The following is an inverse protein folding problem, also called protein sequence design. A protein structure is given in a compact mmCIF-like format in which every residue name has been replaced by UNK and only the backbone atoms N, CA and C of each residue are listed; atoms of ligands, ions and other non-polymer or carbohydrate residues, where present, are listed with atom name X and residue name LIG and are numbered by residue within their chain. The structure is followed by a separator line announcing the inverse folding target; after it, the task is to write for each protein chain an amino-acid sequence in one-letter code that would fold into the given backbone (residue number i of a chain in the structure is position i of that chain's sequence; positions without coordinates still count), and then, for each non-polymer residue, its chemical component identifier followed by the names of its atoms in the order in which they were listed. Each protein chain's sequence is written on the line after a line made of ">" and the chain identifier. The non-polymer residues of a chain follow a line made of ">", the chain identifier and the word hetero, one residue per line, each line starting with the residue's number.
data_IF_467241338536
#
_entry.id   IF_467241338536
#
_cell.length_a   1.000
_cell.length_b   1.000
_cell.length_c   1.000
_cell.angle_alpha   90.00
_cell.angle_beta   90.00
_cell.angle_gamma   90.00
#
_symmetry.space_group_name_H-M   'P 1'
#
loop_
_entity.id
_entity.type
_entity.pdbx_description
1 polymer ?
#
# COMPACT_ATOMS: atom_id res chain seq x y z
N UNK A 1 33.41 9.94 6.46
CA UNK A 1 33.02 9.22 6.38
C UNK A 1 31.36 9.31 6.21
N UNK A 2 31.24 10.30 6.66
CA UNK A 2 29.30 10.72 6.49
C UNK A 2 29.00 10.70 5.59
N UNK A 3 29.48 10.97 4.07
CA UNK A 3 29.28 11.33 2.87
C UNK A 3 28.66 9.93 2.28
N UNK A 4 29.51 8.89 2.87
CA UNK A 4 29.83 7.60 2.07
C UNK A 4 28.05 7.17 2.94
N UNK A 5 27.65 7.07 4.20
CA UNK A 5 26.60 6.72 4.79
C UNK A 5 25.62 7.38 4.30
N UNK A 6 25.47 8.88 4.10
CA UNK A 6 24.43 9.71 3.62
C UNK A 6 23.85 8.85 2.28
N UNK A 7 25.23 8.72 1.12
CA UNK A 7 25.01 8.10 -0.47
C UNK A 7 24.36 6.48 0.25
N UNK A 8 24.72 5.89 1.12
CA UNK A 8 24.28 4.96 1.29
C UNK A 8 22.82 4.71 1.23
N UNK A 9 23.13 5.57 2.72
CA UNK A 9 21.39 5.42 3.12
C UNK A 9 20.66 6.14 2.07
N UNK A 10 21.00 7.09 0.96
CA UNK A 10 20.03 7.91 -0.05
C UNK A 10 19.34 6.25 -0.94
N UNK A 11 20.60 5.51 -1.57
CA UNK A 11 20.37 4.47 -2.17
C UNK A 11 19.80 3.66 -1.94
N UNK A 12 19.38 3.37 -0.28
CA UNK A 12 18.58 2.59 0.78
C UNK A 12 17.11 2.98 0.09
N UNK A 13 17.32 4.30 0.33
CA UNK A 13 15.88 5.02 0.53
C UNK A 13 15.33 5.00 -0.74
N UNK A 14 15.84 5.25 -1.67
CA UNK A 14 15.11 4.94 -3.24
C UNK A 14 14.70 3.49 -3.47
N UNK A 15 15.82 2.35 -3.03
CA UNK A 15 15.51 0.68 -3.10
C UNK A 15 14.07 0.34 -2.20
N UNK A 16 14.22 1.04 -1.37
CA UNK A 16 12.85 1.05 -0.53
C UNK A 16 11.83 1.74 -0.99
N UNK A 17 11.65 2.94 -1.57
CA UNK A 17 10.65 3.40 -2.55
C UNK A 17 10.50 2.42 -3.44
N UNK A 18 11.37 1.59 -4.41
CA UNK A 18 11.12 1.31 -5.25
C UNK A 18 9.99 -0.50 -5.26
N UNK A 19 11.03 -0.84 -3.90
CA UNK A 19 10.11 -1.91 -2.87
C UNK A 19 9.04 -2.09 -3.07
N UNK A 20 8.41 -0.56 -2.39
CA UNK A 20 7.30 -0.41 -1.56
C UNK A 20 6.30 -0.29 -3.13
N UNK A 21 6.88 0.41 -4.26
CA UNK A 21 6.07 0.45 -5.92
C UNK A 21 5.39 -0.87 -5.98
N UNK A 22 6.27 -2.16 -6.04
CA UNK A 22 6.17 -2.89 -6.43
C UNK A 22 5.25 -3.73 -5.32
N UNK A 23 5.55 -3.62 -4.42
CA UNK A 23 4.48 -4.08 -3.60
C UNK A 23 3.00 -3.76 -3.63
N UNK A 24 2.66 -2.35 -3.97
CA UNK A 24 1.47 -1.84 -4.39
C UNK A 24 1.22 -2.46 -5.40
N UNK A 25 1.84 -2.40 -6.21
CA UNK A 25 1.22 -3.20 -7.69
C UNK A 25 0.80 -4.75 -8.01
N UNK A 26 1.83 -5.24 -6.93
CA UNK A 26 1.52 -6.53 -6.38
C UNK A 26 0.46 -7.07 -5.68
N UNK A 27 -0.04 -6.66 -4.53
CA UNK A 27 -1.28 -6.40 -4.03
C UNK A 27 -2.57 -5.86 -5.15
N UNK A 28 -2.27 -4.83 -5.77
CA UNK A 28 -3.06 -4.60 -6.67
C UNK A 28 -3.51 -5.42 -7.64
N UNK A 29 -2.71 -5.92 -8.10
CA UNK A 29 -3.23 -7.39 -9.61
C UNK A 29 -3.76 -8.23 -8.32
N UNK A 30 -3.31 -8.82 -7.30
CA UNK A 30 -3.97 -10.14 -6.40
C UNK A 30 -5.34 -9.65 -6.00
N UNK A 31 -5.45 -8.31 -5.09
CA UNK A 31 -7.07 -8.41 -4.55
C UNK A 31 -7.66 -8.34 -6.15
N UNK A 32 -7.52 -7.60 -7.44
CA UNK A 32 -8.31 -7.79 -8.34
C UNK A 32 -8.31 -9.00 -9.19
N UNK A 33 -7.70 -10.17 -9.25
CA UNK A 33 -8.19 -11.35 -9.34
C UNK A 33 -8.72 -12.50 -8.01
N UNK A 34 -8.36 -12.29 -6.96
CA UNK A 34 -8.99 -12.34 -5.19
C UNK A 34 -10.67 -12.30 -5.40
N UNK A 35 -10.84 -11.03 -6.26
CA UNK A 35 -12.25 -10.77 -5.92
C UNK A 35 -13.43 -11.23 -7.20
N UNK A 36 -12.49 -11.72 -7.80
CA UNK A 36 -13.19 -12.21 -9.64
C UNK A 36 -13.13 -13.94 -9.12
N UNK A 37 -12.00 -14.28 -8.27
CA UNK A 37 -12.00 -15.88 -8.54
C UNK A 37 -13.50 -16.63 -7.65
N UNK A 38 -13.89 -17.54 -8.29
CA UNK A 38 -15.29 -18.29 -8.06
C UNK A 38 -14.68 -19.52 -7.34
N UNK A 39 -13.80 -20.13 -7.38
CA UNK A 39 -13.53 -21.70 -6.81
C UNK A 39 -11.97 -21.42 -6.29
N UNK A 40 -11.60 -22.85 -5.37
CA UNK A 40 -10.35 -22.51 -4.46
C UNK A 40 -9.32 -22.34 -5.40
N UNK A 41 -9.30 -23.06 -6.14
CA UNK A 41 -8.30 -23.10 -7.49
C UNK A 41 -7.77 -22.25 -8.59
N UNK A 42 -8.82 -21.15 -8.64
CA UNK A 42 -8.39 -20.07 -9.47
C UNK A 42 -8.07 -18.75 -8.35
N UNK A 43 -8.05 -18.97 -6.00
CA UNK A 43 -7.43 -18.23 -5.56
C UNK A 43 -6.39 -18.70 -5.11
N UNK A 44 -5.94 -19.71 -5.41
CA UNK A 44 -5.02 -20.45 -4.71
C UNK A 44 -3.36 -19.88 -4.63
N UNK A 45 -3.59 -19.60 -5.93
CA UNK A 45 -2.16 -18.72 -7.01
C UNK A 45 -1.97 -17.55 -6.15
N UNK A 46 -2.67 -16.53 -5.87
CA UNK A 46 -2.55 -15.19 -5.58
C UNK A 46 -2.74 -15.47 -4.06
N UNK A 47 -3.69 -16.11 -3.32
CA UNK A 47 -2.98 -16.13 -1.78
C UNK A 47 -1.37 -16.74 -1.72
N UNK A 48 -0.94 -18.01 -2.70
CA UNK A 48 0.76 -18.43 -1.89
C UNK A 48 1.43 -16.95 -2.72
N UNK A 49 1.38 -16.22 -3.74
CA UNK A 49 1.99 -15.21 -4.22
C UNK A 49 2.06 -13.68 -3.13
N UNK A 50 0.58 -13.53 -1.91
CA UNK A 50 0.82 -12.72 -1.61
C UNK A 50 1.49 -13.07 -0.45
N UNK A 51 1.67 -14.38 0.27
CA UNK A 51 2.17 -14.92 1.32
C UNK A 51 3.46 -14.62 0.84
N UNK A 52 3.88 -15.29 -0.44
CA UNK A 52 5.48 -15.23 -1.01
C UNK A 52 6.24 -14.25 -0.75
N UNK A 53 5.50 -13.11 -0.71
CA UNK A 53 5.39 -11.08 -1.05
C UNK A 53 5.70 -10.19 0.41
N UNK A 54 4.55 -11.77 1.42
CA UNK A 54 4.19 -10.93 2.53
C UNK A 54 5.33 -9.94 3.64
N UNK A 55 6.73 -10.10 3.36
CA UNK A 55 7.64 -9.33 3.57
C UNK A 55 8.25 -8.10 2.81
N UNK A 56 7.70 -8.26 1.49
CA UNK A 56 8.55 -7.12 0.49
C UNK A 56 7.62 -5.68 1.11
N UNK A 57 6.47 -5.59 1.49
CA UNK A 57 5.74 -4.27 2.18
C UNK A 57 6.35 -3.58 2.93
N UNK A 58 6.68 -4.34 4.69
CA UNK A 58 7.22 -3.90 5.49
C UNK A 58 8.49 -3.64 5.47
N UNK A 59 9.15 -4.38 4.74
CA UNK A 59 10.62 -4.71 5.05
C UNK A 59 10.71 -3.38 3.95
N UNK A 60 10.40 -2.84 2.71
CA UNK A 60 10.36 -1.67 1.94
C UNK A 60 10.03 -0.18 2.85
N UNK A 61 9.08 -0.29 3.52
CA UNK A 61 8.31 0.39 4.29
C UNK A 61 9.59 0.44 5.43
N UNK A 62 9.50 -0.39 6.29
CA UNK A 62 10.69 0.39 7.36
C UNK A 62 12.00 0.76 6.97
N UNK A 63 12.61 0.39 5.09
CA UNK A 63 13.83 0.41 4.79
C UNK A 63 13.23 2.01 4.81
N UNK A 64 12.47 2.82 3.60
CA UNK A 64 11.78 4.25 3.68
C UNK A 64 12.05 4.77 5.04
N UNK A 65 11.28 4.44 5.84
CA UNK A 65 11.10 5.31 7.26
C UNK A 65 12.86 5.30 8.00
N UNK A 66 13.79 4.26 8.15
CA UNK A 66 14.70 4.36 8.70
C UNK A 66 15.65 5.31 8.06
N UNK A 67 15.79 4.95 6.94
CA UNK A 67 16.62 5.28 5.67
C UNK A 67 16.15 7.57 5.82
N UNK A 68 14.90 7.31 5.78
CA UNK A 68 14.14 9.06 5.48
C UNK A 68 14.49 9.65 7.13
N UNK A 69 14.25 8.94 8.18
CA UNK A 69 14.68 9.74 9.95
C UNK A 69 16.29 10.01 9.86
N UNK A 70 17.20 9.24 9.42
CA UNK A 70 18.75 9.45 9.17
C UNK A 70 18.65 10.24 8.70
N UNK A 71 18.46 10.66 7.29
CA UNK A 71 18.73 11.85 6.50
C UNK A 71 17.90 13.12 6.97
N UNK A 72 17.03 13.07 7.89
CA UNK A 72 16.50 14.83 8.47
C UNK A 72 17.36 14.76 9.45
N UNK A 73 17.95 13.66 10.51
CA UNK A 73 18.38 14.24 11.16
C UNK A 73 20.40 14.63 11.04
N UNK A 74 20.45 13.77 10.06
CA UNK A 74 21.82 14.00 9.41
C UNK A 74 21.80 15.54 8.93
N UNK A 75 21.11 15.95 8.21
CA UNK A 75 20.93 17.58 7.43
C UNK A 75 20.18 18.47 8.22
N UNK A 76 19.82 18.23 9.73
CA UNK A 76 19.01 18.69 10.52
C UNK A 76 17.68 19.34 9.78
N UNK A 77 17.31 18.65 8.61
CA UNK A 77 16.22 19.53 7.42
C UNK A 77 14.61 19.03 8.25
N UNK A 78 14.20 19.58 9.06
CA UNK A 78 12.86 20.03 9.36
C UNK A 78 12.27 20.57 8.47
N UNK A 79 11.90 20.76 7.28
CA UNK A 79 11.25 21.20 6.66
C UNK A 79 9.85 20.67 6.46
N UNK A 80 8.97 21.68 5.97
CA UNK A 80 7.52 21.05 6.17
C UNK A 80 7.39 20.06 5.44
N UNK A 81 7.61 20.12 3.91
CA UNK A 81 7.55 18.68 2.94
C UNK A 81 7.95 17.27 4.06
N UNK A 82 9.34 17.09 4.23
CA UNK A 82 9.71 16.09 5.14
C UNK A 82 9.06 15.74 6.20
N UNK A 83 8.14 16.33 7.43
CA UNK A 83 7.68 16.60 7.98
C UNK A 83 6.15 15.97 7.62
N UNK A 84 5.38 16.26 6.61
CA UNK A 84 4.04 15.94 6.42
C UNK A 84 4.37 14.60 5.54
N UNK A 85 5.81 14.39 4.81
CA UNK A 85 5.98 13.02 4.23
C UNK A 85 6.11 11.82 4.63
N UNK A 86 6.92 12.18 6.08
CA UNK A 86 6.56 11.14 7.27
C UNK A 86 5.41 10.85 7.69
N UNK A 87 4.65 11.84 8.36
CA UNK A 87 3.78 11.62 8.38
C UNK A 87 2.72 10.53 7.71
N UNK A 88 2.40 10.85 6.50
CA UNK A 88 2.41 10.39 5.16
C UNK A 88 2.91 9.05 5.28
N UNK A 89 3.81 8.61 5.24
CA UNK A 89 4.42 7.39 5.12
C UNK A 89 4.19 6.68 6.41
N UNK A 90 4.03 6.77 7.76
CA UNK A 90 3.70 6.50 8.43
C UNK A 90 1.83 5.93 8.98
N UNK A 91 1.38 7.20 8.17
CA UNK A 91 -0.35 6.61 7.73
C UNK A 91 -0.13 5.67 6.83
N UNK A 92 0.91 5.20 5.62
CA UNK A 92 1.01 4.21 4.76
C UNK A 92 1.27 3.11 5.51
N UNK A 93 2.24 3.04 6.48
CA UNK A 93 2.13 1.40 7.11
C UNK A 93 1.13 1.18 7.81
N UNK A 94 0.34 2.19 8.39
CA UNK A 94 -0.96 2.06 9.43
C UNK A 94 -1.83 1.26 8.20
N UNK A 95 -2.22 1.74 7.44
CA UNK A 95 -2.98 1.24 6.57
C UNK A 95 -2.67 0.28 6.07
N UNK A 96 -1.60 0.10 5.36
CA UNK A 96 -0.56 -1.83 4.97
C UNK A 96 -1.00 -2.70 6.07
N UNK A 97 -0.14 -2.66 7.15
CA UNK A 97 -0.20 -3.56 8.07
C UNK A 97 -1.68 -3.64 9.05
N UNK A 98 -1.81 -2.66 9.65
CA UNK A 98 -3.18 -2.54 10.25
C UNK A 98 -4.40 -3.17 9.75
N UNK A 99 -4.65 -2.69 8.60
CA UNK A 99 -5.46 -2.61 7.64
C UNK A 99 -6.03 -3.65 6.38
N UNK A 100 -4.78 -3.79 5.89
CA UNK A 100 -4.73 -4.75 4.97
C UNK A 100 -4.26 -6.24 5.43
N UNK A 101 -3.34 -5.91 5.70
CA UNK A 101 -2.29 -7.03 6.11
C UNK A 101 -3.30 -7.96 7.34
N UNK A 102 -3.64 -7.46 8.29
CA UNK A 102 -4.85 -7.93 9.24
C UNK A 102 -5.55 -8.84 8.46
N UNK A 103 -6.06 -8.18 7.47
CA UNK A 103 -7.52 -8.97 6.85
C UNK A 103 -7.33 -10.37 5.75
N UNK A 104 -5.77 -10.14 4.99
CA UNK A 104 -5.38 -11.05 4.30
C UNK A 104 -4.89 -11.99 4.98
N UNK A 105 -4.35 -11.77 6.27
CA UNK A 105 -3.88 -13.34 7.50
C UNK A 105 -5.49 -14.08 7.59
N UNK A 106 -6.13 -12.98 7.98
CA UNK A 106 -7.82 -13.69 8.55
C UNK A 106 -8.04 -14.56 7.15
N UNK A 107 -7.73 -14.06 5.68
CA UNK A 107 -8.59 -14.77 4.46
C UNK A 107 -7.37 -15.86 4.39
N UNK A 108 -6.35 -15.62 4.77
CA UNK A 108 -4.99 -16.73 4.60
C UNK A 108 -5.15 -17.97 5.46
N UNK A 109 -5.86 -17.79 6.50
CA UNK A 109 -6.32 -18.76 7.79
C UNK A 109 -7.32 -19.47 7.13
N UNK A 110 -8.44 -18.69 6.71
CA UNK A 110 -9.72 -19.70 6.42
C UNK A 110 -9.50 -20.31 4.81
N UNK A 111 -9.14 -19.71 4.05
CA UNK A 111 -8.70 -19.96 2.80
C UNK A 111 -7.93 -21.69 2.71
N UNK A 112 -7.23 -21.66 3.94
CA UNK A 112 -5.43 -22.77 4.55
C UNK A 112 -6.90 -23.87 4.67
N UNK A 113 -8.14 -23.63 5.44
CA UNK A 113 -9.18 -24.65 5.70
C UNK A 113 -9.98 -25.49 4.44
N UNK A 114 -10.10 -24.71 3.60
CA UNK A 114 -10.41 -24.85 2.31
C UNK A 114 -9.77 -26.12 0.92
N UNK A 115 -10.29 -26.92 1.21
CA UNK A 115 -9.46 -28.12 0.24
C UNK A 115 -9.77 -27.90 -1.27
N UNK A 116 -10.99 -27.89 -2.00
CA UNK A 116 -11.24 -28.25 -3.60
C UNK A 116 -13.13 -27.77 -3.41
N UNK A 117 -13.24 -26.69 -4.71
CA UNK A 117 -14.91 -26.13 -5.22
C UNK A 117 -15.11 -24.86 -4.42
N UNK A 118 -16.60 -24.84 -4.54
CA UNK A 118 -16.63 -23.13 -4.55
C UNK A 118 -16.44 -22.46 -3.36
N UNK A 119 -15.99 -20.99 -3.48
CA UNK A 119 -15.50 -20.55 -2.79
C UNK A 119 -16.69 -20.31 -1.52
N UNK A 120 -16.81 -20.23 -0.32
CA UNK A 120 -17.76 -20.34 0.99
C UNK A 120 -18.21 -18.85 0.97
N UNK A 121 -19.12 -18.35 1.00
CA UNK A 121 -19.88 -16.69 1.24
C UNK A 121 -19.12 -16.10 2.09
N UNK A 122 -18.28 -16.84 3.10
CA UNK A 122 -18.04 -15.74 4.41
C UNK A 122 -16.64 -15.45 3.91
N UNK A 123 -15.93 -16.44 2.73
CA UNK A 123 -14.45 -16.16 2.44
C UNK A 123 -14.91 -15.36 1.15
N UNK A 124 -16.11 -15.02 0.36
CA UNK A 124 -16.68 -14.20 -0.78
C UNK A 124 -16.53 -12.87 -0.17
N UNK A 125 -17.62 -12.99 0.64
CA UNK A 125 -17.22 -11.25 1.56
C UNK A 125 -16.86 -10.95 2.18
N UNK A 126 -15.53 -11.60 2.83
CA UNK A 126 -14.25 -10.87 3.27
C UNK A 126 -13.26 -10.62 2.10
N UNK A 127 -14.00 -11.21 0.88
CA UNK A 127 -12.57 -10.32 -0.31
C UNK A 127 -13.68 -9.29 -0.98
N UNK A 128 -14.83 -9.55 -1.18
CA UNK A 128 -16.19 -8.36 -1.36
C UNK A 128 -15.87 -6.98 -0.89
N UNK A 129 -14.99 -7.37 0.83
CA UNK A 129 -14.80 -5.99 1.33
C UNK A 129 -14.67 -4.89 0.93
N UNK A 130 -15.14 -3.48 1.12
CA UNK A 130 -14.95 -2.37 0.27
C UNK A 130 -13.95 -1.69 1.18
N UNK A 131 -13.47 -2.00 2.41
CA UNK A 131 -12.08 -1.25 2.86
C UNK A 131 -10.85 -2.00 2.26
N UNK A 132 -10.46 -2.98 1.65
CA UNK A 132 -9.43 -3.01 0.96
C UNK A 132 -9.46 -2.43 -0.13
N UNK A 133 -10.06 -2.36 -1.09
CA UNK A 133 -9.56 -1.47 -1.94
C UNK A 133 -9.33 0.12 -1.92
N UNK A 134 -10.07 0.70 -0.47
CA UNK A 134 -9.73 2.07 -0.07
C UNK A 134 -8.33 2.28 0.51
N UNK A 135 -8.54 1.09 1.25
CA UNK A 135 -7.27 1.04 1.98
C UNK A 135 -5.96 1.17 0.72
N UNK A 136 -5.79 0.33 -0.50
CA UNK A 136 -4.89 0.55 -1.17
C UNK A 136 -5.17 1.85 -2.46
N UNK A 137 -6.13 2.59 -2.03
CA UNK A 137 -6.54 3.87 -2.49
C UNK A 137 -5.68 4.73 -2.21
N UNK A 138 -6.27 4.91 -0.87
CA UNK A 138 -5.38 6.09 -0.24
C UNK A 138 -3.73 5.56 0.14
N UNK A 139 -2.92 4.14 0.14
CA UNK A 139 -1.82 4.09 0.09
C UNK A 139 -1.27 5.10 -1.27
N UNK A 140 -1.59 3.95 -2.42
CA UNK A 140 -1.43 5.09 -3.62
C UNK A 140 -1.36 6.36 -4.04
N UNK A 141 -2.62 6.66 -3.53
CA UNK A 141 -2.51 8.52 -3.91
C UNK A 141 -1.68 9.09 -2.59
N UNK A 142 -1.50 8.45 -1.47
CA UNK A 142 -0.39 8.88 -0.52
C UNK A 142 1.20 8.93 -1.24
N UNK A 143 1.49 7.44 -2.00
CA UNK A 143 2.59 7.66 -2.24
C UNK A 143 3.27 8.49 -3.33
N UNK A 144 1.85 9.22 -4.22
CA UNK A 144 2.02 9.71 -5.34
C UNK A 144 2.22 11.31 -5.14
N UNK A 145 1.80 11.56 -3.72
CA UNK A 145 1.44 12.69 -3.12
C UNK A 145 2.61 13.19 -2.47
N UNK A 146 3.77 11.79 -1.45
CA UNK A 146 4.83 11.98 -1.32
C UNK A 146 6.11 12.06 -2.30
N UNK A 147 5.86 11.11 -3.39
CA UNK A 147 7.01 11.47 -4.42
C UNK A 147 6.92 12.70 -4.81
N UNK A 148 5.23 13.84 -5.42
CA UNK A 148 5.46 14.65 -5.65
C UNK A 148 5.78 16.12 -4.40
N UNK A 149 5.97 15.73 -3.05
CA UNK A 149 6.66 16.70 -1.94
C UNK A 149 8.24 16.74 -2.17
N UNK A 150 8.93 15.19 -2.73
CA UNK A 150 9.81 14.59 -2.52
C UNK A 150 10.60 16.19 -3.39
N UNK A 151 9.92 15.75 -4.90
CA UNK A 151 10.32 16.75 -6.08
C UNK A 151 10.52 17.71 -5.95
N UNK A 152 9.08 18.22 -5.42
CA UNK A 152 9.00 19.80 -5.47
C UNK A 152 9.33 20.92 -4.30
N UNK A 153 9.69 20.26 -2.93
CA UNK A 153 9.97 20.74 -2.15
C UNK A 153 9.05 21.73 -1.37
N UNK A 154 7.83 21.16 -1.29
CA UNK A 154 6.76 22.98 -1.06
C UNK A 154 6.76 23.37 0.22
N UNK A 155 6.52 24.55 0.64
CA UNK A 155 5.88 24.59 2.01
C UNK A 155 5.14 24.05 2.50
N UNK A 156 4.75 24.34 3.80
CA UNK A 156 3.63 23.80 4.36
C UNK A 156 2.53 23.79 3.54
N UNK A 157 1.60 24.86 3.43
CA UNK A 157 0.51 24.67 2.41
C UNK A 157 0.29 24.16 1.67
N UNK A 158 1.69 23.93 0.39
CA UNK A 158 2.05 23.42 -0.47
C UNK A 158 1.54 21.61 -0.65
N UNK A 159 2.47 21.39 1.13
CA UNK A 159 2.56 19.85 0.87
C UNK A 159 0.98 19.57 1.27
N UNK A 160 0.49 20.30 2.63
CA UNK A 160 -0.92 19.78 2.52
C UNK A 160 -2.12 20.00 1.57
N UNK A 161 -1.81 21.01 0.66
CA UNK A 161 -2.62 20.56 -0.97
C UNK A 161 -2.60 19.58 -1.27
N UNK A 162 -0.71 19.40 -1.85
CA UNK A 162 -0.87 18.14 -2.29
C UNK A 162 -1.39 16.51 -2.14
N UNK A 163 -1.48 17.09 -0.62
CA UNK A 163 -1.89 15.54 0.25
C UNK A 163 -3.01 15.48 0.11
N UNK A 164 -4.17 16.58 -0.17
CA UNK A 164 -5.55 16.99 -0.07
C UNK A 164 -6.49 16.57 -1.35
N UNK A 165 -5.72 16.62 -2.30
CA UNK A 165 -5.58 16.80 -3.93
C UNK A 165 -5.46 15.33 -4.10
N UNK A 166 -4.52 14.68 -3.83
CA UNK A 166 -4.11 12.97 -3.76
C UNK A 166 -5.46 12.61 -3.46
N UNK A 167 -5.36 12.56 -2.20
CA UNK A 167 -6.89 11.74 -1.21
C UNK A 167 -8.03 11.92 -2.43
N UNK A 168 -8.08 13.26 -3.13
CA UNK A 168 -9.69 13.60 -3.59
C UNK A 168 -9.48 12.72 -5.08
N UNK A 169 -8.35 12.76 -5.56
CA UNK A 169 -8.51 12.03 -6.71
C UNK A 169 -8.22 10.48 -6.61
N UNK A 170 -7.34 10.03 -5.57
CA UNK A 170 -7.71 8.88 -5.44
C UNK A 170 -9.08 7.56 -4.80
N UNK A 171 -10.01 8.91 -4.16
CA UNK A 171 -11.28 8.69 -4.11
C UNK A 171 -12.25 8.66 -5.19
N UNK A 172 -12.36 9.63 -5.89
CA UNK A 172 -12.42 9.39 -7.35
C UNK A 172 -12.25 8.45 -8.34
N UNK A 173 -10.94 8.03 -8.56
CA UNK A 173 -10.61 6.86 -9.19
C UNK A 173 -10.97 6.12 -8.48
N UNK A 174 -11.62 5.54 -7.43
CA UNK A 174 -12.24 4.66 -6.87
C UNK A 174 -13.39 3.62 -7.45
N UNK A 175 -14.10 4.16 -7.93
CA UNK A 175 -15.09 4.37 -9.02
C UNK A 175 -14.68 3.24 -10.42
N UNK A 176 -13.96 4.19 -11.09
CA UNK A 176 -13.31 4.11 -12.25
C UNK A 176 -12.49 2.31 -12.05
N UNK A 177 -11.48 2.18 -10.78
CA UNK A 177 -10.84 1.46 -10.74
C UNK A 177 -11.71 0.19 -9.81
N UNK A 178 -12.73 0.20 -9.32
CA UNK A 178 -13.16 -0.74 -8.72
C UNK A 178 -15.20 -0.83 -9.07
N UNK A 179 -15.25 -1.18 -10.41
CA UNK A 179 -16.56 -1.54 -10.72
C UNK A 179 -17.20 -2.32 -9.54
N UNK A 180 -18.09 -1.03 -9.09
CA UNK A 180 -19.13 -2.45 -8.00
C UNK A 180 -19.99 -3.90 -9.46
N UNK A 181 -19.73 -4.82 -8.66
CA UNK A 181 -20.86 -5.83 -9.51
C UNK A 181 -21.70 -5.70 -9.48
N UNK A 182 -22.41 -5.34 -10.99
CA UNK A 182 -24.04 -4.53 -10.81
C UNK A 182 -24.70 -5.87 -10.33
N UNK A 183 -25.74 -5.60 -9.29
CA UNK A 183 -26.64 -6.39 -8.51
C UNK A 183 -27.13 -6.96 -9.19
N UNK A 184 -27.04 -8.12 -10.46
CA UNK A 184 -28.28 -8.93 -10.67
C UNK A 184 -29.41 -9.01 -10.16
N UNK A 185 -30.32 -8.45 -10.55
CA UNK A 185 -31.57 -8.46 -9.90
C UNK A 185 -32.02 -9.68 -10.58
N UNK A 186 -32.28 -10.77 -9.48
CA UNK A 186 -32.56 -11.93 -9.25
C UNK A 186 -32.88 -12.97 -10.54
#
# INVERSE_FOLDING_TARGET
>A
MTANLYNLSLFLHVLGAAGFFVALSLEWTSLRRMRRAVDVEELEPWVSTLKGLERVGPTSTLMLLVTGVYMTVTLRAYLPWVMVSMVALVAMAILGGGVTGRRMEIIGRRFAELRIGWLPTDVRNLLANPILPVSFQLRAALLLAVVFLMTTKPGLGGSLGAIAVAIGIGLVSMRALWPVPATTEM
#
